data_IF_247281270452
#
_entry.id   IF_247281270452
#
_cell.length_a   1.000
_cell.length_b   1.000
_cell.length_c   1.000
_cell.angle_alpha   90.00
_cell.angle_beta   90.00
_cell.angle_gamma   90.00
#
_symmetry.space_group_name_H-M   'P 1'
#
loop_
_entity.id
_entity.type
_entity.pdbx_description
1 polymer ?
#
# COMPACT_ATOMS: atom_id res chain seq x y z
N UNK A 1 -50.91 -52.56 -60.62
CA UNK A 1 -51.04 -51.57 -61.35
C UNK A 1 -51.75 -50.43 -60.97
N UNK A 2 -50.90 -49.29 -61.66
CA UNK A 2 -51.61 -47.96 -61.69
C UNK A 2 -51.59 -46.94 -60.33
N UNK A 3 -51.39 -46.53 -59.81
CA UNK A 3 -50.67 -44.84 -60.16
C UNK A 3 -51.65 -43.82 -60.38
N UNK A 4 -52.11 -43.10 -59.54
CA UNK A 4 -52.33 -41.57 -59.67
C UNK A 4 -53.21 -41.02 -58.32
N UNK A 5 -52.74 -40.05 -57.51
CA UNK A 5 -52.92 -38.78 -57.56
C UNK A 5 -53.68 -37.68 -57.16
N UNK A 6 -53.71 -37.22 -55.61
CA UNK A 6 -53.69 -36.25 -54.93
C UNK A 6 -53.09 -35.30 -54.33
N UNK A 7 -53.09 -34.29 -53.79
CA UNK A 7 -52.09 -34.06 -52.75
C UNK A 7 -52.65 -32.62 -52.61
N UNK A 8 -53.55 -32.19 -51.50
CA UNK A 8 -53.65 -30.97 -51.60
C UNK A 8 -54.10 -30.75 -49.84
N UNK A 9 -53.42 -29.69 -49.25
CA UNK A 9 -53.43 -29.15 -48.15
C UNK A 9 -54.05 -29.74 -46.96
N UNK A 10 -52.82 -29.14 -45.45
CA UNK A 10 -52.86 -28.65 -44.44
C UNK A 10 -52.15 -29.10 -42.94
N UNK A 11 -51.37 -28.63 -42.77
CA UNK A 11 -51.41 -26.99 -42.50
C UNK A 11 -50.66 -27.19 -40.52
N UNK A 12 -49.65 -26.58 -41.37
CA UNK A 12 -48.52 -25.77 -39.60
C UNK A 12 -48.79 -26.48 -38.89
N UNK A 13 -47.69 -27.18 -37.88
CA UNK A 13 -47.05 -26.72 -36.78
C UNK A 13 -45.85 -27.40 -36.59
N UNK A 14 -44.58 -26.88 -37.16
CA UNK A 14 -43.05 -26.82 -36.67
C UNK A 14 -43.09 -26.04 -35.30
N UNK A 15 -42.89 -26.58 -34.18
CA UNK A 15 -42.29 -25.86 -33.41
C UNK A 15 -41.23 -25.72 -33.01
N UNK A 16 -40.87 -24.30 -33.46
CA UNK A 16 -39.32 -23.92 -33.53
C UNK A 16 -39.47 -23.92 -31.96
N UNK A 17 -38.67 -24.79 -31.07
CA UNK A 17 -37.79 -24.52 -30.32
C UNK A 17 -37.02 -23.10 -30.17
N UNK A 18 -37.42 -21.93 -29.14
CA UNK A 18 -36.50 -20.97 -29.36
C UNK A 18 -35.00 -21.62 -28.83
N UNK A 19 -34.04 -21.24 -30.11
CA UNK A 19 -32.78 -21.28 -29.70
C UNK A 19 -32.57 -20.50 -28.71
N UNK A 20 -32.14 -20.48 -27.53
CA UNK A 20 -32.12 -19.51 -26.33
C UNK A 20 -30.14 -18.54 -27.12
N UNK A 21 -30.64 -17.41 -27.77
CA UNK A 21 -29.56 -16.99 -27.57
C UNK A 21 -29.14 -16.63 -26.29
N UNK A 22 -27.72 -17.39 -26.30
CA UNK A 22 -27.29 -16.68 -25.18
C UNK A 22 -26.27 -15.60 -25.86
N UNK A 23 -27.02 -14.21 -25.57
CA UNK A 23 -26.35 -13.39 -25.95
C UNK A 23 -25.14 -13.08 -25.25
N UNK A 24 -23.91 -13.61 -25.84
CA UNK A 24 -22.47 -13.26 -25.35
C UNK A 24 -22.89 -11.70 -25.33
N UNK A 25 -23.15 -11.21 -23.73
CA UNK A 25 -22.95 -9.66 -23.20
C UNK A 25 -21.17 -9.60 -23.91
N UNK A 26 -21.10 -8.61 -24.64
CA UNK A 26 -19.42 -7.99 -25.00
C UNK A 26 -19.29 -8.10 -23.63
N UNK A 27 -17.89 -8.75 -23.56
CA UNK A 27 -17.34 -9.12 -22.22
C UNK A 27 -17.58 -7.85 -21.55
N UNK A 28 -17.81 -7.38 -20.39
CA UNK A 28 -17.98 -6.18 -19.87
C UNK A 28 -16.42 -5.69 -19.65
N UNK A 29 -15.75 -4.80 -20.38
CA UNK A 29 -13.82 -4.56 -20.54
C UNK A 29 -14.31 -3.83 -18.87
N UNK A 30 -13.93 -3.82 -17.45
CA UNK A 30 -13.68 -3.06 -16.18
C UNK A 30 -12.37 -2.11 -16.72
N UNK A 31 -12.41 -0.90 -16.44
CA UNK A 31 -11.29 -0.23 -16.19
C UNK A 31 -11.14 0.33 -14.97
N UNK A 32 -9.95 0.38 -14.56
CA UNK A 32 -9.60 0.39 -13.29
C UNK A 32 -8.28 1.66 -13.26
N UNK A 33 -9.11 2.45 -12.37
CA UNK A 33 -7.89 3.68 -12.67
C UNK A 33 -6.57 3.04 -11.63
N UNK A 34 -5.62 3.35 -11.34
CA UNK A 34 -4.71 3.09 -10.43
C UNK A 34 -3.54 4.48 -10.33
N UNK A 35 -3.43 5.22 -8.96
CA UNK A 35 -2.72 6.21 -8.35
C UNK A 35 -1.83 5.83 -7.31
N UNK A 36 -0.22 5.86 -7.52
CA UNK A 36 0.61 5.61 -6.60
C UNK A 36 1.65 6.51 -6.01
N UNK A 37 1.95 6.83 -4.95
CA UNK A 37 2.74 7.97 -4.83
C UNK A 37 4.44 7.49 -4.84
N UNK A 38 5.15 6.29 -4.57
CA UNK A 38 5.99 5.85 -4.54
C UNK A 38 6.99 5.11 -5.75
N UNK A 39 6.04 4.08 -6.24
CA UNK A 39 6.43 2.92 -7.30
C UNK A 39 6.71 3.48 -8.24
N UNK A 40 8.03 3.20 -9.05
CA UNK A 40 8.36 3.24 -10.20
C UNK A 40 7.10 2.56 -11.18
N UNK A 41 6.85 3.34 -12.69
CA UNK A 41 5.54 2.77 -13.38
C UNK A 41 5.94 1.43 -14.20
N UNK A 42 7.34 1.11 -14.34
CA UNK A 42 7.49 0.02 -15.02
C UNK A 42 7.65 -1.42 -14.11
N UNK A 43 7.77 -1.36 -12.54
CA UNK A 43 7.90 -2.00 -11.43
C UNK A 43 6.61 -2.15 -11.20
N UNK A 44 4.99 -1.33 -12.04
CA UNK A 44 3.74 -1.93 -11.16
C UNK A 44 3.29 -2.76 -12.70
N UNK A 45 3.75 -3.13 -13.73
CA UNK A 45 3.03 -3.63 -14.72
C UNK A 45 3.03 -5.17 -15.16
N UNK A 46 2.46 -5.75 -15.95
CA UNK A 46 2.45 -7.00 -16.57
C UNK A 46 1.54 -7.83 -15.54
N UNK A 47 1.88 -9.32 -15.73
CA UNK A 47 0.60 -10.17 -15.27
C UNK A 47 1.63 -10.16 -13.63
N UNK A 48 2.94 -10.42 -13.57
CA UNK A 48 3.65 -10.25 -12.56
C UNK A 48 4.75 -9.17 -12.10
N UNK A 49 3.92 -7.82 -11.57
CA UNK A 49 4.45 -6.93 -11.09
C UNK A 49 5.87 -7.04 -10.25
N UNK A 50 6.66 -6.69 -10.47
CA UNK A 50 8.17 -6.89 -9.68
C UNK A 50 7.78 -6.26 -8.31
N UNK A 51 7.04 -5.04 -8.13
CA UNK A 51 6.98 -4.50 -6.63
C UNK A 51 5.79 -5.25 -6.36
N UNK A 52 6.13 -5.57 -4.93
CA UNK A 52 5.44 -6.49 -4.25
C UNK A 52 4.18 -6.66 -4.04
N UNK A 53 4.17 -5.08 -3.44
CA UNK A 53 2.27 -4.64 -3.36
C UNK A 53 1.68 -4.02 -4.46
N UNK A 54 2.07 -4.19 -5.61
CA UNK A 54 2.16 -4.31 -7.36
C UNK A 54 1.21 -5.87 -7.53
N UNK A 55 1.66 -6.39 -7.25
CA UNK A 55 1.93 -8.05 -7.77
C UNK A 55 0.62 -8.53 -6.86
N UNK A 56 0.67 -8.14 -5.24
CA UNK A 56 -0.56 -8.24 -4.68
C UNK A 56 -2.00 -8.52 -5.38
N UNK A 57 -1.84 -6.87 -5.34
CA UNK A 57 -2.81 -6.60 -5.74
C UNK A 57 -3.22 -7.14 -7.31
N UNK A 58 -2.75 -6.74 -8.22
CA UNK A 58 -2.52 -7.84 -9.50
C UNK A 58 -2.87 -9.11 -9.69
N UNK A 59 -2.58 -10.37 -8.62
CA UNK A 59 -2.81 -11.29 -8.34
C UNK A 59 -4.18 -11.77 -7.81
N UNK A 60 -4.82 -10.37 -6.55
CA UNK A 60 -6.14 -10.41 -5.85
C UNK A 60 -6.95 -10.25 -7.01
N UNK A 61 -6.83 -9.32 -8.05
CA UNK A 61 -7.47 -9.00 -9.56
C UNK A 61 -7.68 -10.52 -9.83
N UNK A 62 -7.29 -11.06 -10.49
CA UNK A 62 -6.62 -12.48 -11.10
C UNK A 62 -7.39 -13.25 -10.23
N UNK A 63 -7.66 -13.28 -9.23
CA UNK A 63 -8.54 -14.63 -8.33
C UNK A 63 -9.27 -14.25 -8.34
N UNK A 64 -9.59 -12.86 -8.76
CA UNK A 64 -11.52 -12.43 -8.40
C UNK A 64 -12.06 -12.29 -9.99
N UNK A 65 -10.97 -13.19 -10.87
CA UNK A 65 -11.70 -13.32 -12.37
C UNK A 65 -11.57 -12.34 -13.18
N UNK A 66 -10.57 -11.13 -12.71
CA UNK A 66 -10.06 -9.84 -13.65
C UNK A 66 -9.36 -9.92 -14.10
N UNK A 67 -8.56 -9.99 -15.41
CA UNK A 67 -7.43 -10.20 -16.18
C UNK A 67 -7.53 -9.42 -16.46
N UNK A 68 -6.32 -8.59 -16.43
CA UNK A 68 -5.94 -7.60 -17.63
C UNK A 68 -5.21 -8.34 -18.86
N UNK A 69 -5.90 -7.20 -19.58
CA UNK A 69 -6.08 -7.41 -21.65
C UNK A 69 -6.71 -8.22 -21.72
N UNK A 70 -7.56 -8.98 -21.18
CA UNK A 70 -8.79 -9.85 -21.25
C UNK A 70 -9.92 -8.55 -20.65
N UNK A 71 -10.37 -8.73 -20.21
CA UNK A 71 -11.74 -8.55 -19.14
C UNK A 71 -11.25 -7.11 -18.32
N UNK A 72 -9.68 -6.98 -18.33
CA UNK A 72 -9.67 -5.54 -17.68
C UNK A 72 -8.27 -4.72 -17.93
N UNK A 73 -8.90 -3.36 -17.68
CA UNK A 73 -7.92 -2.16 -17.61
C UNK A 73 -7.13 -1.65 -16.91
N UNK A 74 -5.78 -1.98 -16.53
CA UNK A 74 -5.46 -1.39 -15.58
C UNK A 74 -4.63 0.41 -15.68
N UNK A 75 -5.21 1.24 -15.76
CA UNK A 75 -4.61 2.66 -15.80
C UNK A 75 -3.97 3.07 -14.62
N UNK A 76 -2.88 2.68 -14.83
CA UNK A 76 -1.47 3.25 -13.64
C UNK A 76 -0.88 5.00 -13.94
N UNK A 77 -0.84 5.36 -12.75
CA UNK A 77 -0.13 6.46 -12.63
C UNK A 77 0.49 6.29 -11.65
N UNK A 78 2.21 6.81 -11.77
CA UNK A 78 3.15 6.95 -10.79
C UNK A 78 3.81 8.43 -10.34
N UNK A 79 3.52 8.78 -9.35
CA UNK A 79 4.57 9.56 -9.01
C UNK A 79 5.56 9.48 -8.59
N UNK A 80 6.30 8.42 -8.46
CA UNK A 80 7.96 8.14 -8.64
C UNK A 80 8.33 9.08 -7.26
N UNK A 81 7.75 9.17 -6.09
CA UNK A 81 8.24 10.26 -4.89
C UNK A 81 8.08 11.28 -5.34
N UNK A 82 8.09 11.52 -6.41
CA UNK A 82 7.97 13.52 -6.88
C UNK A 82 6.35 13.75 -6.41
N UNK A 83 5.82 14.04 -5.32
CA UNK A 83 4.73 14.37 -4.73
C UNK A 83 4.02 15.52 -5.40
N UNK A 84 4.70 16.50 -5.81
CA UNK A 84 4.25 17.68 -6.76
C UNK A 84 3.73 17.30 -7.97
N UNK A 85 3.88 16.26 -8.49
CA UNK A 85 3.22 15.51 -9.81
C UNK A 85 1.63 14.84 -9.49
N UNK A 86 0.77 14.50 -8.25
CA UNK A 86 -0.02 14.13 -8.30
C UNK A 86 -1.50 14.61 -8.36
N UNK A 87 -1.11 16.12 -8.73
CA UNK A 87 -2.34 16.62 -8.87
C UNK A 87 -2.63 16.45 -10.45
N UNK A 88 -1.36 16.71 -11.33
CA UNK A 88 -1.58 16.22 -12.74
C UNK A 88 -1.92 14.83 -12.87
N UNK A 89 -1.49 13.87 -12.59
CA UNK A 89 -1.58 12.44 -12.51
C UNK A 89 -3.03 12.08 -12.32
N UNK A 90 -3.45 12.61 -10.93
CA UNK A 90 -4.77 12.54 -10.58
C UNK A 90 -5.90 12.76 -11.65
N UNK A 91 -5.72 14.12 -12.36
CA UNK A 91 -6.34 14.73 -13.20
C UNK A 91 -6.33 13.85 -14.78
N UNK A 92 -5.21 13.24 -15.20
CA UNK A 92 -5.08 12.46 -16.15
C UNK A 92 -5.94 11.02 -15.54
N UNK A 93 -6.27 10.85 -14.93
CA UNK A 93 -6.50 9.20 -14.11
C UNK A 93 -8.20 9.42 -14.51
N UNK A 94 -8.73 10.56 -13.81
CA UNK A 94 -10.43 10.80 -13.96
C UNK A 94 -10.93 10.96 -15.04
N UNK A 95 -9.73 11.60 -15.94
CA UNK A 95 -10.29 12.00 -17.41
C UNK A 95 -10.51 10.53 -18.40
N UNK A 96 -10.02 10.08 -17.80
CA UNK A 96 -10.18 8.24 -18.61
C UNK A 96 -11.58 7.73 -18.21
N UNK A 97 -12.33 8.39 -17.45
CA UNK A 97 -13.45 7.86 -16.83
C UNK A 97 -13.57 5.88 -16.76
N UNK A 98 -12.52 6.04 -15.12
CA UNK A 98 -12.21 4.87 -14.63
C UNK A 98 -13.93 4.39 -13.87
N UNK A 99 -14.28 2.80 -13.72
CA UNK A 99 -15.35 2.43 -13.23
C UNK A 99 -15.16 2.61 -11.50
N UNK A 100 -13.37 2.64 -11.23
CA UNK A 100 -13.35 2.54 -9.91
C UNK A 100 -11.53 2.82 -9.55
N UNK A 101 -11.16 4.09 -9.14
CA UNK A 101 -9.88 4.67 -8.93
C UNK A 101 -9.47 3.83 -7.45
N UNK A 102 -7.96 3.12 -7.45
CA UNK A 102 -7.46 2.96 -6.47
C UNK A 102 -5.95 4.07 -5.91
N UNK A 103 -5.50 4.18 -4.88
CA UNK A 103 -4.41 5.17 -4.37
C UNK A 103 -3.46 3.67 -3.69
N UNK A 104 -2.14 4.55 -3.90
CA UNK A 104 -1.40 4.12 -2.86
C UNK A 104 -0.59 5.08 -2.56
N UNK A 105 0.05 5.42 -0.85
CA UNK A 105 0.44 6.57 -0.68
C UNK A 105 0.24 6.96 0.51
N UNK A 106 -1.24 7.06 1.50
CA UNK A 106 -1.50 7.76 2.04
C UNK A 106 -2.84 8.50 1.63
N UNK A 107 -3.92 9.12 2.38
CA UNK A 107 -5.15 10.26 2.30
C UNK A 107 -4.68 11.20 1.41
N UNK A 108 -3.74 12.05 1.22
CA UNK A 108 -3.36 13.15 0.40
C UNK A 108 -3.60 12.68 -1.10
N UNK A 109 -3.23 11.57 -1.18
CA UNK A 109 -3.85 10.88 -2.80
C UNK A 109 -5.16 10.53 -3.14
N UNK A 110 -5.62 9.74 -1.97
CA UNK A 110 -7.18 10.17 -2.07
C UNK A 110 -8.10 11.11 -2.29
N UNK A 111 -7.58 12.60 -1.37
CA UNK A 111 -8.19 13.70 -1.25
C UNK A 111 -7.81 14.49 -3.06
N UNK A 112 -6.49 14.63 -3.41
CA UNK A 112 -6.51 14.80 -5.23
C UNK A 112 -7.25 13.97 -5.78
N UNK A 113 -8.09 13.06 -6.00
CA UNK A 113 -8.93 12.51 -6.48
C UNK A 113 -10.40 12.61 -5.96
N UNK A 114 -10.37 13.23 -4.98
CA UNK A 114 -11.51 13.19 -4.32
C UNK A 114 -11.53 14.71 -4.55
N UNK A 115 -11.04 15.78 -5.00
CA UNK A 115 -10.96 17.18 -5.30
C UNK A 115 -11.84 16.92 -6.81
N UNK A 116 -11.29 15.85 -7.72
CA UNK A 116 -11.54 16.07 -9.32
C UNK A 116 -13.03 15.70 -9.11
N UNK A 117 -13.62 14.63 -8.95
CA UNK A 117 -14.76 13.84 -8.61
C UNK A 117 -15.14 13.27 -7.27
N UNK A 118 -16.39 13.74 -7.48
CA UNK A 118 -17.47 12.78 -6.25
C UNK A 118 -18.46 11.61 -6.37
N UNK A 119 -18.36 11.38 -7.49
CA UNK A 119 -18.84 10.26 -7.98
C UNK A 119 -18.17 8.74 -8.41
N UNK A 120 -17.06 8.86 -8.82
CA UNK A 120 -16.31 7.57 -9.13
C UNK A 120 -15.64 7.35 -7.85
N UNK A 121 -15.69 6.23 -7.56
CA UNK A 121 -15.47 5.11 -6.69
C UNK A 121 -14.14 5.28 -6.75
N UNK A 122 -13.34 5.55 -5.35
CA UNK A 122 -12.16 5.69 -4.64
C UNK A 122 -12.10 4.57 -3.71
N UNK A 123 -10.82 3.61 -3.81
CA UNK A 123 -10.36 3.19 -2.68
C UNK A 123 -8.96 3.08 -2.28
N UNK A 124 -8.97 3.99 -0.97
CA UNK A 124 -7.49 3.89 -0.58
C UNK A 124 -7.26 2.46 0.54
N UNK A 125 -6.42 2.02 -0.06
CA UNK A 125 -6.04 0.66 0.63
C UNK A 125 -4.81 1.09 1.68
N UNK A 126 -4.59 2.05 1.70
CA UNK A 126 -3.45 2.74 2.58
C UNK A 126 -3.76 4.04 3.33
N UNK A 127 -4.95 3.89 4.09
CA UNK A 127 -5.49 5.17 4.56
C UNK A 127 -4.79 5.62 5.97
N UNK A 128 -4.43 6.72 6.10
CA UNK A 128 -4.19 7.36 7.83
C UNK A 128 -4.90 7.59 8.63
N UNK A 129 -5.63 8.67 8.67
CA UNK A 129 -7.19 9.71 8.87
C UNK A 129 -7.94 9.69 7.93
N UNK A 130 -9.04 9.06 7.37
CA UNK A 130 -9.24 9.48 6.93
C UNK A 130 -10.66 10.22 6.80
N UNK A 131 -11.17 10.09 8.42
CA UNK A 131 -12.01 11.02 8.83
C UNK A 131 -11.74 12.63 9.19
N UNK A 132 -10.23 12.91 9.60
CA UNK A 132 -9.45 13.99 9.85
C UNK A 132 -9.35 14.84 8.53
N UNK A 133 -8.82 13.77 7.15
CA UNK A 133 -8.31 14.21 6.18
C UNK A 133 -9.80 14.69 5.19
N UNK A 134 -11.35 14.25 5.93
CA UNK A 134 -12.41 15.28 5.09
C UNK A 134 -12.93 13.74 3.95
N UNK A 135 -12.27 12.72 4.23
CA UNK A 135 -12.50 11.64 2.58
C UNK A 135 -13.55 10.74 3.47
N UNK A 136 -13.80 10.59 4.84
CA UNK A 136 -15.08 9.83 4.94
C UNK A 136 -15.43 10.39 5.97
N UNK A 137 -17.07 10.57 6.77
CA UNK A 137 -17.91 10.83 8.01
C UNK A 137 -17.31 10.36 8.56
N UNK A 138 -17.37 8.71 8.57
CA UNK A 138 -16.73 7.85 9.61
C UNK A 138 -16.36 6.72 8.93
N UNK A 139 -16.01 5.78 9.97
CA UNK A 139 -15.03 4.31 9.39
C UNK A 139 -16.26 3.79 9.03
N UNK A 140 -17.48 3.23 9.98
CA UNK A 140 -18.19 2.57 9.88
C UNK A 140 -19.26 3.09 8.55
N UNK A 141 -19.62 4.05 8.04
CA UNK A 141 -20.35 4.56 7.34
C UNK A 141 -19.09 6.04 6.59
N UNK A 142 -19.12 5.72 5.33
CA UNK A 142 -18.30 6.67 4.77
C UNK A 142 -18.46 8.06 4.48
N UNK A 143 -19.94 7.59 3.95
CA UNK A 143 -21.14 8.48 3.42
C UNK A 143 -21.06 9.19 1.46
N UNK A 144 -19.57 9.05 1.14
CA UNK A 144 -19.36 9.33 0.04
C UNK A 144 -18.80 8.25 -1.10
N UNK A 145 -18.00 8.47 -1.86
CA UNK A 145 -17.06 7.82 -2.77
C UNK A 145 -16.23 7.53 -2.32
N UNK A 146 -15.60 7.57 -1.04
CA UNK A 146 -14.61 6.98 -0.35
C UNK A 146 -14.33 5.72 0.13
N UNK A 147 -13.63 4.76 0.12
CA UNK A 147 -13.54 3.32 1.35
C UNK A 147 -12.31 2.96 0.86
N UNK A 148 -12.02 2.08 2.43
CA UNK A 148 -10.64 1.15 1.66
C UNK A 148 -10.66 0.53 3.40
N UNK A 149 -8.69 0.99 3.63
CA UNK A 149 -7.96 0.60 4.82
C UNK A 149 -7.34 1.33 5.71
N UNK A 150 -7.68 1.32 6.51
CA UNK A 150 -6.07 2.03 7.50
C UNK A 150 -5.33 1.27 7.28
N UNK A 151 -3.79 1.81 7.50
CA UNK A 151 -2.71 1.23 7.61
C UNK A 151 -1.90 2.33 8.51
N UNK A 152 -1.72 3.60 8.94
CA UNK A 152 -1.75 4.09 10.18
C UNK A 152 -2.01 3.66 11.52
N UNK A 153 -1.59 3.46 12.36
CA UNK A 153 -2.19 2.97 13.93
C UNK A 153 -1.64 3.64 14.85
N UNK A 154 -1.21 4.82 14.72
CA UNK A 154 -0.56 5.97 15.69
C UNK A 154 0.19 6.26 15.90
N UNK A 155 0.47 7.26 17.12
CA UNK A 155 1.73 7.46 17.51
C UNK A 155 2.22 6.06 18.82
N UNK A 156 1.54 5.85 19.47
CA UNK A 156 1.25 4.64 20.14
C UNK A 156 2.33 3.07 19.12
N UNK A 157 1.69 3.10 18.34
CA UNK A 157 2.60 1.94 17.28
C UNK A 157 4.03 2.44 17.14
N UNK A 158 4.71 3.94 16.51
CA UNK A 158 5.84 4.05 16.23
C UNK A 158 6.08 4.06 17.43
N UNK A 159 5.75 4.31 18.91
CA UNK A 159 6.40 4.21 20.21
C UNK A 159 6.73 2.73 19.96
N UNK A 160 5.93 1.77 20.23
CA UNK A 160 6.02 0.52 20.16
C UNK A 160 7.14 0.03 19.59
N UNK A 161 7.38 0.30 18.30
CA UNK A 161 8.60 0.62 17.21
C UNK A 161 9.94 0.84 17.56
N UNK A 162 9.99 1.77 18.43
CA UNK A 162 10.90 2.48 19.39
C UNK A 162 11.60 1.49 20.12
N UNK A 163 10.40 1.16 21.24
CA UNK A 163 10.92 -0.13 21.96
C UNK A 163 11.50 -1.24 21.44
N UNK A 164 10.77 -1.60 20.48
CA UNK A 164 11.86 -3.33 20.44
C UNK A 164 13.03 -3.12 19.18
N UNK A 165 13.04 -1.16 18.64
CA UNK A 165 14.79 -1.18 18.08
C UNK A 165 15.44 -0.55 19.70
N UNK A 166 14.73 -0.32 20.82
CA UNK A 166 15.67 -0.39 21.89
C UNK A 166 16.27 -2.02 22.58
N UNK A 167 15.27 -2.58 22.70
CA UNK A 167 15.39 -4.78 22.30
C UNK A 167 16.26 -5.26 21.53
N UNK A 168 15.74 -4.96 20.33
CA UNK A 168 17.37 -5.43 19.69
C UNK A 168 18.40 -4.70 19.76
N UNK A 169 18.51 -3.43 19.59
CA UNK A 169 20.02 -3.03 20.53
C UNK A 169 19.63 -2.03 22.10
N UNK A 170 20.12 -3.12 22.91
CA UNK A 170 20.17 -2.58 24.52
C UNK A 170 21.34 -1.27 25.08
N UNK A 171 22.29 -1.21 23.98
CA UNK A 171 22.95 -0.39 24.40
C UNK A 171 22.92 1.13 23.68
N UNK A 172 21.77 1.21 22.50
CA UNK A 172 21.52 1.82 22.03
C UNK A 172 21.26 3.63 23.04
N UNK A 173 22.13 4.24 22.91
CA UNK A 173 21.39 5.49 23.58
C UNK A 173 21.52 6.97 22.91
N UNK A 174 21.62 6.95 21.48
CA UNK A 174 21.80 8.19 20.91
C UNK A 174 20.72 7.37 19.67
N UNK A 175 19.45 7.52 19.03
CA UNK A 175 18.87 6.90 18.32
C UNK A 175 18.86 8.29 17.03
N UNK A 176 18.87 8.01 15.76
CA UNK A 176 18.73 9.18 14.53
C UNK A 176 17.24 8.62 14.39
N UNK A 177 16.57 9.60 14.03
CA UNK A 177 15.07 9.11 13.66
C UNK A 177 15.13 10.52 12.88
N UNK A 178 15.46 9.52 11.27
CA UNK A 178 15.69 9.81 10.05
C UNK A 178 13.41 10.11 8.94
N UNK A 179 13.27 11.55 9.67
CA UNK A 179 12.51 12.26 8.99
C UNK A 179 11.99 13.42 8.47
N UNK A 180 10.92 14.09 7.62
CA UNK A 180 10.82 15.32 7.55
C UNK A 180 10.61 16.00 8.77
N UNK A 181 10.53 17.60 8.55
CA UNK A 181 10.03 18.08 9.57
C UNK A 181 9.19 18.22 10.35
N UNK A 182 7.75 18.12 9.10
CA UNK A 182 6.39 18.07 9.33
C UNK A 182 5.64 16.69 10.31
N UNK A 183 6.80 15.53 9.76
CA UNK A 183 6.56 14.20 10.93
C UNK A 183 7.35 14.74 11.85
N UNK A 184 8.34 15.24 12.05
CA UNK A 184 9.07 15.59 13.30
C UNK A 184 7.91 16.13 14.25
N UNK A 185 7.81 17.22 14.00
CA UNK A 185 6.47 18.06 14.55
C UNK A 185 5.18 17.60 14.68
N UNK A 186 5.22 16.98 14.20
CA UNK A 186 4.39 15.97 14.04
C UNK A 186 3.23 15.04 15.17
N UNK A 187 2.22 14.34 15.22
CA UNK A 187 1.79 13.85 16.53
C UNK A 187 2.78 12.41 16.68
N UNK A 188 3.18 11.86 15.63
CA UNK A 188 4.23 10.70 15.58
C UNK A 188 5.73 11.32 16.10
N UNK A 189 6.02 12.42 16.08
CA UNK A 189 7.23 13.10 16.41
C UNK A 189 7.59 13.36 17.70
N UNK A 190 6.04 14.08 18.32
CA UNK A 190 5.96 14.62 19.40
C UNK A 190 5.72 13.20 20.33
N UNK A 191 4.93 12.36 20.04
CA UNK A 191 5.18 11.48 20.71
C UNK A 191 6.25 10.25 21.20
N UNK A 192 7.51 10.12 20.16
CA UNK A 192 8.63 9.69 20.33
C UNK A 192 9.46 10.43 20.94
N UNK A 193 9.23 11.49 21.07
CA UNK A 193 9.97 12.72 22.19
C UNK A 193 9.84 12.24 23.22
N UNK A 194 8.38 12.22 23.74
CA UNK A 194 8.11 11.35 25.11
C UNK A 194 8.31 10.22 25.13
N UNK A 195 8.20 9.34 24.65
CA UNK A 195 8.34 7.85 24.96
C UNK A 195 10.41 7.60 24.93
N UNK A 196 11.43 8.24 24.17
CA UNK A 196 12.80 8.41 23.75
C UNK A 196 13.05 8.08 25.58
N UNK A 197 13.12 9.43 26.10
CA UNK A 197 13.42 9.27 27.38
C UNK A 197 13.37 8.04 28.75
N UNK A 198 12.15 7.46 28.46
CA UNK A 198 11.06 6.31 29.54
C UNK A 198 12.00 5.21 28.63
N UNK A 199 12.84 5.02 27.83
CA UNK A 199 13.69 4.10 27.20
C UNK A 199 14.96 4.17 27.36
N UNK A 200 15.69 5.24 27.98
CA UNK A 200 17.04 5.76 28.14
C UNK A 200 17.61 6.04 26.79
N UNK A 201 16.60 6.79 25.89
CA UNK A 201 17.04 6.81 24.18
C UNK A 201 16.94 8.58 24.21
N UNK A 202 17.82 9.10 23.92
CA UNK A 202 18.17 10.65 22.89
C UNK A 202 17.77 10.13 21.61
N UNK A 203 16.55 11.03 21.37
CA UNK A 203 16.28 10.33 19.88
C UNK A 203 16.68 11.88 18.92
N UNK A 204 17.50 12.08 18.09
CA UNK A 204 17.90 12.96 17.21
C UNK A 204 17.57 13.10 16.07
N UNK A 205 16.36 14.13 15.79
CA UNK A 205 15.83 14.59 14.41
C UNK A 205 17.17 14.62 13.29
N UNK A 206 17.32 13.46 12.35
CA UNK A 206 17.94 14.02 11.30
C UNK A 206 16.62 14.06 10.15
N UNK A 207 17.01 15.59 10.06
CA UNK A 207 15.68 16.14 8.49
C UNK A 207 16.80 15.69 7.32
N UNK A 208 16.01 15.16 6.60
CA UNK A 208 16.10 15.11 4.67
C UNK A 208 14.88 15.74 3.80
N UNK A 209 15.74 16.02 3.07
CA UNK A 209 14.85 16.83 1.99
C UNK A 209 13.78 15.71 1.63
N UNK A 210 12.53 16.30 0.94
CA UNK A 210 11.83 14.99 -0.24
C UNK A 210 12.81 14.05 -1.36
N UNK A 211 14.03 14.92 -1.54
CA UNK A 211 14.54 13.95 -3.00
C UNK A 211 16.32 14.35 -2.24
N UNK A 212 16.25 14.18 -1.30
CA UNK A 212 18.18 14.44 -0.87
C UNK A 212 18.37 13.97 0.73
N UNK A 213 18.70 13.19 0.75
CA UNK A 213 19.35 12.52 2.17
C UNK A 213 20.54 12.69 2.20
N UNK A 214 21.20 13.59 1.11
CA UNK A 214 22.72 13.85 1.16
C UNK A 214 23.01 14.51 2.93
N UNK A 215 22.34 15.60 3.35
CA UNK A 215 22.93 16.14 4.57
C UNK A 215 22.37 15.33 5.67
N UNK A 216 21.63 14.81 5.56
CA UNK A 216 21.15 13.46 6.55
C UNK A 216 22.33 12.46 6.98
N UNK A 217 22.83 11.85 5.85
CA UNK A 217 23.49 11.20 5.63
C UNK A 217 25.25 11.79 6.31
N UNK A 218 25.58 12.64 5.50
CA UNK A 218 26.58 13.18 5.99
C UNK A 218 26.73 13.59 7.65
N UNK A 219 25.45 14.35 8.24
CA UNK A 219 25.22 14.54 9.54
C UNK A 219 25.63 13.22 10.00
N UNK A 220 24.96 12.03 10.02
CA UNK A 220 25.22 10.37 10.83
C UNK A 220 26.43 10.37 10.54
N UNK A 221 27.12 10.41 9.61
CA UNK A 221 28.59 10.16 9.37
C UNK A 221 29.24 10.89 10.17
N UNK A 222 29.58 12.65 10.49
CA UNK A 222 30.04 13.33 11.67
C UNK A 222 29.74 12.68 12.76
N UNK A 223 28.66 12.55 13.26
CA UNK A 223 27.96 12.61 14.45
C UNK A 223 27.74 10.86 14.70
N UNK A 224 28.17 9.36 14.49
CA UNK A 224 27.28 8.64 14.10
C UNK A 224 26.18 8.33 15.65
N UNK A 225 25.27 7.93 15.33
CA UNK A 225 24.34 7.31 16.07
C UNK A 225 24.45 6.51 16.45
N UNK A 226 23.90 5.62 17.39
CA UNK A 226 23.87 4.08 17.89
C UNK A 226 22.97 3.36 16.91
N UNK A 227 22.08 3.47 16.36
CA UNK A 227 20.79 3.01 15.82
C UNK A 227 19.96 3.95 14.63
N UNK A 228 19.58 3.47 13.95
CA UNK A 228 18.49 4.27 12.72
C UNK A 228 16.97 3.76 13.23
N UNK A 229 16.54 5.00 12.96
CA UNK A 229 14.40 5.05 13.18
C UNK A 229 13.82 5.58 11.83
N UNK A 230 13.85 4.67 10.65
CA UNK A 230 13.50 5.61 9.95
C UNK A 230 11.76 5.85 9.95
N UNK A 231 11.24 7.25 9.62
CA UNK A 231 10.17 7.43 9.71
C UNK A 231 8.67 6.47 8.47
N UNK A 232 7.97 7.03 9.27
CA UNK A 232 6.47 6.12 7.70
C UNK A 232 6.40 7.34 7.17
N UNK A 233 7.25 7.58 5.63
CA UNK A 233 6.16 8.20 4.52
C UNK A 233 6.84 7.75 3.22
N UNK A 234 5.79 8.09 2.20
CA UNK A 234 6.00 7.42 0.86
C UNK A 234 7.51 7.85 0.33
N UNK A 235 8.20 9.10 0.72
CA UNK A 235 9.58 9.05 0.13
C UNK A 235 10.56 8.30 0.84
N UNK A 236 10.09 7.71 1.76
CA UNK A 236 11.49 6.87 2.63
C UNK A 236 10.83 5.45 2.22
N UNK A 237 9.85 5.10 1.60
CA UNK A 237 9.03 3.88 0.89
C UNK A 237 10.36 3.93 -0.39
N UNK A 238 10.07 5.07 -1.02
CA UNK A 238 10.86 5.17 -2.36
C UNK A 238 12.17 4.83 -2.96
N UNK A 239 12.55 5.31 -1.83
CA UNK A 239 13.86 5.54 -1.44
C UNK A 239 14.59 5.07 -0.36
N UNK A 240 13.95 3.43 0.11
CA UNK A 240 13.96 2.20 1.03
C UNK A 240 15.46 1.87 1.02
N UNK A 241 15.69 1.46 -0.40
CA UNK A 241 16.95 0.96 -0.87
C UNK A 241 18.19 1.33 -0.47
N UNK A 242 18.20 2.87 -0.82
CA UNK A 242 19.23 4.00 -0.49
C UNK A 242 19.13 3.77 1.20
N UNK A 243 18.45 4.20 1.70
CA UNK A 243 18.74 4.32 3.09
C UNK A 243 19.15 3.15 3.96
N UNK A 244 19.00 1.63 3.44
CA UNK A 244 19.42 0.62 4.34
C UNK A 244 20.71 0.38 3.51
N UNK A 245 21.15 0.15 2.51
CA UNK A 245 22.66 0.81 1.62
C UNK A 245 23.46 1.55 2.67
N UNK A 246 23.02 2.56 2.90
CA UNK A 246 23.69 3.86 4.03
C UNK A 246 23.23 3.21 5.50
N UNK A 247 22.85 2.64 6.23
CA UNK A 247 22.91 1.87 7.03
C UNK A 247 23.58 0.93 7.24
N UNK A 248 23.55 0.28 5.90
CA UNK A 248 24.70 -1.31 5.89
C UNK A 248 26.29 -0.91 5.88
N UNK A 249 26.39 0.55 5.02
CA UNK A 249 27.77 0.73 5.05
C UNK A 249 28.50 1.19 6.15
N UNK A 250 27.32 1.90 6.68
CA UNK A 250 27.75 2.58 8.67
C UNK A 250 27.44 1.40 9.59
N UNK A 251 27.50 0.32 9.34
CA UNK A 251 26.91 -0.58 9.84
C UNK A 251 25.91 -0.12 11.56
N UNK A 252 25.20 0.10 11.10
CA UNK A 252 24.12 0.73 11.78
C UNK A 252 22.52 0.10 11.45
N UNK A 253 22.80 -0.60 13.03
CA UNK A 253 21.19 -1.01 12.90
C UNK A 253 20.09 0.02 13.25
N UNK A 254 19.41 -0.92 12.56
CA UNK A 254 17.52 0.03 12.32
C UNK A 254 16.69 -0.63 12.44
N UNK A 255 15.75 -0.20 12.55
CA UNK A 255 13.90 0.13 12.04
C UNK A 255 12.98 0.71 10.99
N UNK A 256 12.74 -0.20 10.26
CA UNK A 256 11.97 0.16 9.58
C UNK A 256 10.29 0.12 9.76
N UNK A 257 9.32 1.06 9.01
CA UNK A 257 8.27 0.76 8.73
C UNK A 257 7.85 -0.10 8.21
N UNK A 258 8.20 -0.47 7.37
CA UNK A 258 7.81 -1.39 6.07
C UNK A 258 8.87 -2.52 5.90
N UNK A 259 7.93 -3.68 5.92
CA UNK A 259 8.57 -5.35 5.40
C UNK A 259 9.83 -5.15 4.40
N UNK A 260 9.49 -4.03 3.02
CA UNK A 260 10.31 -4.39 2.03
C UNK A 260 11.63 -3.26 2.38
N UNK A 261 11.95 -3.12 3.47
CA UNK A 261 13.29 -2.21 3.83
C UNK A 261 14.53 -3.84 4.30
N UNK A 262 13.47 -4.61 5.30
CA UNK A 262 13.96 -5.83 5.10
C UNK A 262 14.46 -6.74 4.48
N UNK A 263 13.66 -6.64 3.29
CA UNK A 263 13.50 -7.73 2.13
C UNK A 263 15.32 -6.83 1.61
N UNK A 264 15.26 -5.71 1.67
CA UNK A 264 16.31 -4.56 0.61
C UNK A 264 17.91 -4.76 1.95
N UNK A 265 17.86 -5.72 3.01
CA UNK A 265 18.91 -5.98 3.92
C UNK A 265 18.80 -5.05 5.03
N UNK A 266 17.41 -4.49 5.33
CA UNK A 266 17.59 -3.49 6.54
C UNK A 266 17.07 -5.14 7.84
N UNK A 267 17.56 -4.63 8.98
CA UNK A 267 17.91 -5.37 10.06
C UNK A 267 16.44 -5.67 10.94
N UNK A 268 15.65 -4.85 11.10
CA UNK A 268 14.29 -5.36 11.07
C UNK A 268 13.00 -4.25 10.98
N UNK A 269 11.94 -4.94 11.13
CA UNK A 269 10.55 -3.75 10.97
C UNK A 269 9.42 -4.46 11.35
N UNK A 270 8.70 -3.47 12.21
CA UNK A 270 7.46 -3.31 12.55
C UNK A 270 6.45 -2.74 11.54
N UNK A 271 5.51 -3.55 10.76
CA UNK A 271 4.55 -2.72 9.97
C UNK A 271 3.42 -3.70 9.75
N UNK A 272 2.17 -2.83 9.37
CA UNK A 272 0.93 -3.40 8.90
C UNK A 272 1.63 -3.90 7.45
N UNK A 273 0.73 -4.78 7.27
CA UNK A 273 1.20 -5.73 6.08
C UNK A 273 0.62 -5.45 4.75
N UNK A 274 1.42 -4.30 3.69
CA UNK A 274 0.97 -3.72 2.51
C UNK A 274 0.39 -4.46 1.44
N UNK A 275 0.72 -5.28 1.52
CA UNK A 275 1.02 -6.44 0.74
C UNK A 275 -0.48 -7.14 1.08
N UNK A 276 -1.42 -7.60 2.36
CA UNK A 276 -2.50 -8.25 2.67
C UNK A 276 -3.50 -6.78 2.13
N UNK A 277 -3.29 -5.70 2.70
CA UNK A 277 -4.23 -4.56 1.76
C UNK A 277 -3.94 -4.24 0.92
N UNK A 278 -3.24 -4.24 -0.41
CA UNK A 278 -3.61 -4.05 -1.46
C UNK A 278 -4.53 -5.12 -2.06
N UNK A 279 -4.12 -6.94 -1.62
CA UNK A 279 -4.78 -8.12 -1.89
C UNK A 279 -6.55 -7.85 -1.51
N UNK A 280 -6.44 -7.26 -0.65
CA UNK A 280 -7.78 -7.22 0.17
C UNK A 280 -8.74 -5.69 -0.94
N UNK A 281 -8.09 -5.41 -1.32
CA UNK A 281 -8.05 -3.76 -2.46
C UNK A 281 -8.85 -4.56 -3.38
N UNK A 282 -8.39 -5.73 -4.12
CA UNK A 282 -8.90 -6.33 -5.02
C UNK A 282 -10.26 -6.66 -4.91
N UNK A 283 -10.37 -7.16 -3.57
CA UNK A 283 -11.87 -7.83 -3.03
C UNK A 283 -12.75 -6.58 -3.43
N UNK A 284 -12.51 -5.08 -2.50
CA UNK A 284 -13.28 -3.80 -3.01
C UNK A 284 -13.81 -3.65 -4.38
N UNK A 285 -12.80 -3.64 -4.92
CA UNK A 285 -12.90 -3.70 -6.45
C UNK A 285 -13.97 -4.60 -6.93
N UNK A 286 -13.93 -5.88 -6.60
CA UNK A 286 -14.98 -6.74 -6.83
C UNK A 286 -16.41 -6.19 -6.16
N UNK A 287 -16.61 -5.84 -5.32
CA UNK A 287 -17.85 -5.72 -4.24
C UNK A 287 -18.26 -4.12 -5.04
N UNK A 288 -18.02 -3.18 -5.83
CA UNK A 288 -17.90 -1.72 -6.12
C UNK A 288 -18.48 -2.29 -7.46
N UNK A 289 -17.62 -3.50 -8.61
CA UNK A 289 -17.87 -3.55 -9.67
C UNK A 289 -19.29 -4.23 -9.98
N UNK A 290 -19.65 -5.06 -8.90
CA UNK A 290 -20.96 -5.60 -8.48
C UNK A 290 -22.06 -5.01 -7.85
N UNK A 291 -21.52 -3.52 -7.85
CA UNK A 291 -22.56 -2.41 -7.83
C UNK A 291 -22.81 -1.89 -5.95
N UNK A 292 -21.97 -2.19 -5.51
CA UNK A 292 -21.95 -2.02 -3.94
C UNK A 292 -21.54 -0.72 -4.34
N UNK A 293 -22.28 -0.03 -3.13
CA UNK A 293 -21.28 1.92 -3.08
C UNK A 293 -20.57 1.62 -1.91
N UNK A 294 -19.45 2.67 -2.32
CA UNK A 294 -18.08 3.00 -1.17
C UNK A 294 -18.76 3.48 -0.39
N UNK A 295 -20.33 4.33 -0.27
CA UNK A 295 -20.69 4.92 1.17
C UNK A 295 -21.03 4.10 2.54
N UNK A 296 -21.16 2.29 1.95
CA UNK A 296 -21.83 1.59 2.13
C UNK A 296 -20.71 0.48 2.49
N UNK A 297 -19.17 0.71 2.44
CA UNK A 297 -18.37 -0.21 2.77
C UNK A 297 -17.44 0.91 3.40
N UNK A 298 -17.55 -0.41 4.80
CA UNK A 298 -16.83 0.56 5.92
C UNK A 298 -15.17 0.64 5.51
N UNK A 299 -14.41 1.77 6.09
CA UNK A 299 -13.56 1.76 6.10
C UNK A 299 -12.64 0.45 7.32
N UNK A 300 -11.90 -0.28 6.90
CA UNK A 300 -11.35 -1.64 7.70
C UNK A 300 -10.15 -1.10 8.40
N UNK A 301 -9.52 -1.63 9.68
CA UNK A 301 -8.66 -1.40 10.49
C UNK A 301 -7.54 -2.47 10.10
N UNK A 302 -5.95 -2.40 10.00
CA UNK A 302 -5.10 -3.23 9.78
C UNK A 302 -5.61 -4.43 10.69
N UNK A 303 -5.88 -5.44 10.27
CA UNK A 303 -6.24 -6.70 11.28
C UNK A 303 -4.85 -7.61 11.18
N UNK A 304 -3.65 -7.53 10.26
CA UNK A 304 -2.36 -7.96 10.56
C UNK A 304 -1.26 -7.05 10.52
N UNK A 305 -0.34 -7.20 12.00
CA UNK A 305 0.76 -6.08 12.04
C UNK A 305 1.93 -7.58 11.99
N UNK A 306 2.92 -7.22 11.32
CA UNK A 306 4.23 -8.29 11.05
C UNK A 306 5.06 -7.27 11.59
N UNK A 307 6.35 -8.25 12.79
CA UNK A 307 7.42 -7.88 13.48
C UNK A 307 8.40 -8.87 12.46
N UNK A 308 9.20 -8.43 11.49
CA UNK A 308 10.19 -9.17 10.76
C UNK A 308 11.71 -9.02 11.42
N UNK A 309 12.49 -9.32 11.32
CA UNK A 309 13.83 -9.68 11.78
C UNK A 309 14.96 -10.46 10.80
N UNK A 310 16.12 -9.61 10.16
CA UNK A 310 17.26 -10.22 9.37
C UNK A 310 18.20 -10.26 10.21
N UNK A 311 18.52 -11.72 10.74
CA UNK A 311 19.58 -12.46 10.62
C UNK A 311 20.85 -12.00 10.26
N UNK A 312 20.73 -12.71 8.89
CA UNK A 312 22.17 -12.09 8.38
C UNK A 312 22.07 -10.76 8.80
N UNK A 313 21.69 -9.60 8.74
CA UNK A 313 21.90 -8.58 9.08
C UNK A 313 22.72 -8.34 9.86
N UNK A 314 21.80 -9.06 11.61
CA UNK A 314 22.58 -8.70 12.65
C UNK A 314 23.76 -9.51 12.76
N UNK A 315 23.92 -10.57 11.88
CA UNK A 315 25.44 -11.29 12.03
C UNK A 315 26.57 -10.57 11.41
N UNK A 316 25.93 -9.63 10.34
CA UNK A 316 27.53 -8.53 9.95
C UNK A 316 27.08 -8.07 10.67
N UNK A 317 26.45 -6.67 11.45
CA UNK A 317 26.48 -6.02 12.10
C UNK A 317 26.79 -6.49 14.15
N UNK A 318 27.37 -7.98 14.02
CA UNK A 318 27.63 -8.06 15.26
C UNK A 318 26.69 -8.20 16.39
N UNK A 319 25.38 -8.26 16.15
CA UNK A 319 24.55 -7.51 16.82
C UNK A 319 23.76 -9.19 17.40
N UNK A 320 23.66 -10.02 18.55
CA UNK A 320 22.98 -11.13 18.84
C UNK A 320 21.51 -10.34 19.27
N UNK A 321 20.18 -10.71 18.64
CA UNK A 321 19.30 -10.63 18.50
C UNK A 321 18.50 -11.38 19.69
N UNK A 322 17.60 -10.82 20.99
CA UNK A 322 17.41 -11.69 21.95
C UNK A 322 15.86 -12.37 21.37
N UNK A 323 15.82 -13.76 22.08
CA UNK A 323 15.32 -14.67 21.87
C UNK A 323 14.00 -14.49 22.07
N UNK A 324 13.44 -13.59 22.79
CA UNK A 324 12.42 -13.08 23.18
C UNK A 324 11.92 -11.91 22.22
N UNK A 325 12.46 -11.47 21.54
CA UNK A 325 12.25 -10.57 20.34
C UNK A 325 11.74 -11.68 19.06
N UNK A 326 12.52 -12.82 18.80
CA UNK A 326 12.55 -13.46 17.61
C UNK A 326 11.17 -14.55 18.07
N UNK A 327 11.35 -14.79 19.09
CA UNK A 327 9.52 -15.73 19.53
C UNK A 327 8.64 -14.80 18.88
N UNK A 328 8.80 -13.34 18.94
CA UNK A 328 7.25 -12.44 18.62
C UNK A 328 7.80 -12.10 16.86
N UNK A 329 8.72 -12.39 16.25
CA UNK A 329 8.41 -12.30 15.08
C UNK A 329 8.04 -13.18 13.81
N UNK A 330 7.08 -12.33 13.18
CA UNK A 330 5.98 -13.00 12.33
C UNK A 330 6.95 -13.90 11.20
N UNK A 331 8.41 -13.07 11.26
CA UNK A 331 8.89 -13.56 9.72
C UNK A 331 10.67 -13.11 10.18
N UNK A 332 11.34 -14.32 10.27
CA UNK A 332 12.80 -14.20 10.56
C UNK A 332 13.53 -14.70 9.24
N UNK A 333 14.50 -13.47 8.59
CA UNK A 333 14.99 -13.57 7.24
C UNK A 333 16.32 -14.14 7.70
N UNK A 334 16.71 -15.83 7.17
CA UNK A 334 17.99 -16.45 7.24
C UNK A 334 19.02 -16.67 6.40
#
# INVERSE_FOLDING_TARGET
MRRRKFVTLLGGALLAWPIVVRAQRAARLYRVGWLFAAVPLKDMGGPDPVDPVSRAFVHGLRDLGYIEGQNLVLDRRSAEGKLERIGELAAELVALNPDVMITGGGDFMAQALQRLTKTVPIISPYGDDPVGAGLVASLAHPGGNVTGFLAYTGPEFETKRLQLLKEAVPKATRIAFLAMKDIWEGPVGLALQVAAPTLGVTLIHVEHAPHSYAEAFARMTREPPDALFVAYHPVNYANRQLIVDFAARQRMPGIYPYREAVMAGGLMSYSVSTTDLFRRAAGLVDKISKGTKPADIPVERPTKLELLVNLKTAKILDLQIPDTLLARADNVIE
#
